data_IF_472603139493
#
_entry.id   IF_472603139493
#
_cell.length_a   1.000
_cell.length_b   1.000
_cell.length_c   1.000
_cell.angle_alpha   90.00
_cell.angle_beta   90.00
_cell.angle_gamma   90.00
#
_symmetry.space_group_name_H-M   'P 1'
#
loop_
_entity.id
_entity.type
_entity.pdbx_description
1 polymer ?
#
# COMPACT_ATOMS: atom_id res chain seq x y z
N UNK A 1 -14.67 -1.84 -15.40
CA UNK A 1 -14.77 -1.39 -14.16
C UNK A 1 -13.05 -1.62 -13.16
N UNK A 2 -12.73 -0.38 -12.28
CA UNK A 2 -11.90 -0.35 -11.69
C UNK A 2 -12.08 -1.00 -10.72
N UNK A 3 -10.45 -1.62 -10.45
CA UNK A 3 -10.06 -2.04 -9.00
C UNK A 3 -10.06 -1.31 -7.95
N UNK A 4 -10.48 -1.37 -6.60
CA UNK A 4 -10.31 -0.71 -5.36
C UNK A 4 -8.57 -0.96 -5.05
N UNK A 5 -8.54 0.18 -4.28
CA UNK A 5 -7.26 0.68 -3.81
C UNK A 5 -7.45 1.13 -2.51
N UNK A 6 -6.82 1.32 -1.73
CA UNK A 6 -6.62 1.91 -0.77
C UNK A 6 -6.08 3.24 -0.84
N UNK A 7 -5.23 3.70 -1.11
CA UNK A 7 -4.89 5.25 -1.67
C UNK A 7 -5.07 4.77 -3.61
N UNK A 8 -5.52 5.59 -3.93
CA UNK A 8 -5.45 6.03 -5.63
C UNK A 8 -5.03 7.40 -5.80
N UNK A 9 -3.95 8.30 -6.48
CA UNK A 9 -3.41 9.24 -6.25
C UNK A 9 -3.08 9.65 -7.83
N UNK A 10 -3.38 10.88 -8.18
CA UNK A 10 -3.21 11.15 -9.62
C UNK A 10 -2.95 12.90 -9.08
N UNK A 11 -1.90 13.30 -10.07
CA UNK A 11 -2.26 14.87 -9.93
C UNK A 11 -2.54 15.38 -10.73
N UNK A 12 -3.06 14.95 -12.48
CA UNK A 12 -4.14 15.28 -13.33
C UNK A 12 -4.06 13.93 -14.13
N UNK A 13 -5.45 13.90 -15.19
CA UNK A 13 -6.04 12.57 -16.03
C UNK A 13 -4.36 12.47 -17.00
N UNK A 14 -3.42 13.03 -17.58
CA UNK A 14 -2.34 13.14 -18.29
C UNK A 14 -0.96 13.37 -17.80
N UNK A 15 -0.83 13.43 -16.65
CA UNK A 15 0.47 12.98 -15.64
C UNK A 15 1.81 14.13 -16.14
N UNK A 16 0.76 15.56 -16.16
CA UNK A 16 1.60 16.72 -16.32
C UNK A 16 1.73 17.09 -15.18
N UNK A 17 2.79 18.02 -15.19
CA UNK A 17 3.74 18.82 -14.34
C UNK A 17 2.94 20.12 -14.06
N UNK A 18 1.77 20.09 -13.83
CA UNK A 18 0.59 21.13 -13.65
C UNK A 18 0.59 21.26 -12.21
N UNK A 19 0.83 22.40 -11.84
CA UNK A 19 1.20 22.96 -10.44
C UNK A 19 -0.69 23.90 -10.03
N UNK A 20 -0.92 23.57 -8.67
CA UNK A 20 -0.36 23.15 -7.43
C UNK A 20 -0.27 21.38 -7.83
N UNK A 21 0.78 20.53 -7.45
CA UNK A 21 0.39 19.36 -7.60
C UNK A 21 -0.08 19.01 -6.33
N UNK A 22 -0.95 17.83 -6.52
CA UNK A 22 -1.30 16.46 -5.39
C UNK A 22 -0.05 16.22 -4.84
N UNK A 23 -0.15 16.95 -3.32
CA UNK A 23 0.88 16.50 -2.48
C UNK A 23 0.71 16.36 -0.91
N UNK A 24 -0.68 15.76 -1.07
CA UNK A 24 -1.71 15.28 0.44
C UNK A 24 -0.79 14.74 1.27
N UNK A 25 -0.42 15.06 2.71
CA UNK A 25 0.13 14.09 3.74
C UNK A 25 -0.89 13.74 4.56
N UNK A 26 -0.63 12.32 4.69
CA UNK A 26 -1.17 11.18 5.62
C UNK A 26 -0.62 11.04 6.34
N UNK A 27 -0.85 10.87 7.80
CA UNK A 27 0.12 10.23 8.73
C UNK A 27 -1.20 8.88 9.25
N UNK A 28 -0.33 7.89 10.10
CA UNK A 28 -1.55 7.02 10.92
C UNK A 28 -2.74 6.23 9.98
N UNK A 29 -2.45 5.78 9.07
CA UNK A 29 -3.73 5.06 8.00
C UNK A 29 -3.56 3.65 8.16
N UNK A 30 -4.28 2.74 8.42
CA UNK A 30 -4.63 1.55 8.29
C UNK A 30 -5.48 0.92 7.02
N UNK A 31 -4.61 0.40 6.53
CA UNK A 31 -5.76 -0.39 5.11
C UNK A 31 -5.79 -1.51 5.16
N UNK A 32 -6.79 -2.15 5.33
CA UNK A 32 -7.22 -3.41 5.19
C UNK A 32 -7.95 -3.75 3.90
N UNK A 33 -6.79 -4.91 3.40
CA UNK A 33 -7.24 -5.35 2.09
C UNK A 33 -8.03 -7.03 2.42
N UNK A 34 -8.73 -7.64 1.04
CA UNK A 34 -9.32 -8.84 1.30
C UNK A 34 -8.47 -10.20 1.36
N UNK A 35 -7.66 -10.18 0.88
CA UNK A 35 -6.51 -10.98 1.13
C UNK A 35 -6.19 -11.75 2.32
N UNK A 36 -6.88 -13.13 2.54
CA UNK A 36 -6.37 -13.82 4.08
C UNK A 36 -7.64 -13.19 4.68
N UNK A 37 -8.24 -12.59 4.38
CA UNK A 37 -9.95 -12.20 5.08
C UNK A 37 -11.23 -13.29 4.60
N UNK A 38 -11.12 -13.73 3.26
CA UNK A 38 -12.37 -14.45 3.17
C UNK A 38 -11.24 -15.59 1.67
N UNK A 39 -11.64 -17.08 2.67
CA UNK A 39 -10.66 -18.05 1.73
C UNK A 39 -11.00 -18.14 0.16
N UNK A 40 -12.64 -17.90 -0.02
CA UNK A 40 -13.27 -17.60 -1.54
C UNK A 40 -12.28 -16.61 -2.44
N UNK A 41 -11.26 -15.44 -1.60
CA UNK A 41 -10.54 -14.57 -1.95
C UNK A 41 -9.29 -15.18 -2.77
N UNK A 42 -9.34 -15.61 -4.51
CA UNK A 42 -7.72 -15.71 -4.79
C UNK A 42 -7.35 -14.47 -5.50
N UNK A 43 -6.35 -14.06 -5.48
CA UNK A 43 -5.74 -13.53 -6.47
C UNK A 43 -5.68 -14.54 -7.59
N UNK A 44 -6.20 -14.38 -8.50
CA UNK A 44 -5.91 -14.98 -10.18
C UNK A 44 -4.73 -14.46 -10.24
N UNK A 45 -4.05 -15.45 -10.99
CA UNK A 45 -3.15 -15.02 -11.84
C UNK A 45 -3.37 -13.94 -13.24
N UNK A 46 -4.96 -14.31 -13.41
CA UNK A 46 -4.91 -13.26 -14.82
C UNK A 46 -4.97 -12.19 -14.38
N UNK A 47 -4.39 -11.55 -13.53
CA UNK A 47 -3.85 -10.09 -12.80
C UNK A 47 -3.00 -10.04 -13.80
N UNK A 48 -1.75 -11.17 -13.31
CA UNK A 48 -0.10 -11.07 -13.48
C UNK A 48 -0.42 -11.62 -15.02
N UNK A 49 -0.68 -12.54 -15.64
CA UNK A 49 -0.81 -13.63 -16.79
C UNK A 49 -1.99 -13.27 -17.79
N UNK A 50 -2.90 -12.03 -17.84
CA UNK A 50 -3.74 -11.47 -19.08
C UNK A 50 -3.02 -10.05 -19.01
N UNK A 51 -2.75 -9.44 -18.03
CA UNK A 51 -2.07 -8.27 -17.78
C UNK A 51 -3.50 -7.70 -17.82
N UNK A 52 -4.59 -7.63 -17.32
CA UNK A 52 -5.32 -7.11 -16.81
C UNK A 52 -4.92 -6.26 -15.81
N UNK A 53 -5.15 -5.23 -15.67
CA UNK A 53 -4.78 -4.41 -14.55
C UNK A 53 -6.02 -3.91 -13.67
N UNK A 54 -7.08 -4.63 -13.57
CA UNK A 54 -8.37 -4.96 -12.50
C UNK A 54 -8.05 -6.27 -12.61
N UNK A 55 -7.71 -6.71 -11.42
CA UNK A 55 -7.58 -8.56 -10.91
C UNK A 55 -9.20 -8.74 -10.43
N UNK A 56 -9.03 -9.47 -11.33
CA UNK A 56 -10.78 -10.51 -11.49
C UNK A 56 -10.51 -11.96 -10.20
N UNK A 57 -10.89 -11.42 -9.20
CA UNK A 57 -10.68 -11.98 -8.06
C UNK A 57 -11.25 -13.41 -7.70
N UNK A 58 -12.37 -13.15 -8.42
CA UNK A 58 -13.67 -14.41 -8.11
C UNK A 58 -13.99 -14.44 -6.99
N UNK A 59 -13.76 -13.59 -5.98
CA UNK A 59 -14.27 -13.09 -4.70
C UNK A 59 -15.72 -12.17 -4.29
N UNK A 60 -16.48 -12.60 -3.45
CA UNK A 60 -17.51 -11.81 -3.30
C UNK A 60 -17.60 -10.11 -2.93
N UNK A 61 -15.94 -10.23 -2.43
CA UNK A 61 -15.81 -8.70 -1.79
C UNK A 61 -15.38 -7.47 -2.93
N UNK A 62 -15.70 -8.07 -3.98
CA UNK A 62 -15.49 -7.07 -5.01
C UNK A 62 -13.74 -7.24 -6.01
N UNK A 63 -13.47 -6.12 -6.83
CA UNK A 63 -12.09 -6.35 -7.31
C UNK A 63 -10.93 -5.25 -6.44
N UNK A 64 -10.08 -5.62 -6.32
CA UNK A 64 -9.16 -4.70 -5.47
C UNK A 64 -7.51 -5.52 -6.03
N UNK A 65 -7.07 -4.30 -6.12
CA UNK A 65 -5.57 -4.01 -6.80
C UNK A 65 -4.65 -3.89 -5.69
N UNK A 66 -4.29 -2.78 -5.21
CA UNK A 66 -3.46 -2.23 -4.27
C UNK A 66 -3.51 -1.35 -2.92
N UNK A 67 -3.17 -1.70 -2.19
CA UNK A 67 -2.66 -0.70 -0.84
C UNK A 67 -2.82 0.78 -1.23
N UNK A 68 -1.81 0.63 -2.21
CA UNK A 68 -1.42 2.02 -2.49
C UNK A 68 -1.11 2.30 -3.72
N UNK A 69 -1.81 3.26 -4.66
CA UNK A 69 -1.47 4.13 -6.24
C UNK A 69 -1.42 4.92 -6.42
N UNK A 70 0.36 5.40 -6.44
CA UNK A 70 0.73 6.55 -6.81
C UNK A 70 0.90 6.81 -8.34
N UNK A 71 0.06 7.52 -8.85
CA UNK A 71 0.67 7.68 -10.59
C UNK A 71 0.42 9.11 -11.16
N UNK A 72 0.72 9.15 -12.38
CA UNK A 72 0.44 10.59 -12.86
C UNK A 72 0.94 12.10 -12.59
N UNK A 73 2.48 11.41 -11.63
CA UNK A 73 3.09 12.88 -11.62
C UNK A 73 2.47 13.86 -10.09
N UNK A 74 1.85 12.17 -9.56
CA UNK A 74 1.23 12.90 -7.92
C UNK A 74 2.32 12.85 -7.17
N UNK A 75 2.31 13.75 -5.83
CA UNK A 75 3.11 13.83 -4.99
C UNK A 75 3.02 13.40 -3.75
N UNK A 76 2.03 12.81 -3.67
CA UNK A 76 1.16 12.07 -2.28
C UNK A 76 2.03 11.73 -1.32
N UNK A 77 2.24 11.68 0.16
CA UNK A 77 2.84 11.75 1.02
C UNK A 77 2.08 10.67 2.31
N UNK A 78 2.94 9.67 3.07
CA UNK A 78 2.09 9.06 3.74
C UNK A 78 3.45 8.36 4.69
N UNK A 79 3.17 8.84 5.62
CA UNK A 79 3.40 7.98 6.91
C UNK A 79 3.24 7.43 8.12
N UNK A 80 4.06 6.71 9.00
CA UNK A 80 3.54 6.07 10.36
C UNK A 80 2.21 5.20 9.37
N UNK A 81 2.29 3.92 8.57
CA UNK A 81 0.92 3.63 8.37
C UNK A 81 1.09 2.21 7.82
N UNK A 82 -0.01 1.97 8.28
CA UNK A 82 0.12 0.07 7.91
C UNK A 82 -0.90 -0.16 7.31
N UNK A 83 -0.67 -1.08 6.09
CA UNK A 83 -1.60 -1.59 5.13
C UNK A 83 -1.21 -3.85 5.12
N UNK A 84 -2.60 -4.23 4.89
CA UNK A 84 -2.32 -5.37 5.35
C UNK A 84 -3.35 -6.29 4.39
N UNK A 85 -2.96 -7.39 3.83
CA UNK A 85 -3.53 -8.40 2.88
C UNK A 85 -4.29 -7.67 1.04
N UNK A 86 -3.55 -6.62 0.82
CA UNK A 86 -3.78 -6.53 -0.44
C UNK A 86 -3.36 -7.49 -2.13
N UNK A 87 -3.46 -7.52 -2.99
CA UNK A 87 -2.82 -8.03 -4.06
C UNK A 87 -1.45 -7.34 -4.18
N UNK A 88 -1.50 -6.37 -4.28
CA UNK A 88 -0.54 -5.25 -4.41
C UNK A 88 -0.02 -4.57 -3.20
N UNK A 89 0.97 -4.03 -2.90
CA UNK A 89 1.30 -3.27 -1.55
C UNK A 89 1.52 -1.70 -2.36
N UNK A 90 2.62 -1.53 -2.80
CA UNK A 90 2.70 -0.37 -3.39
C UNK A 90 2.76 -0.34 -5.00
N UNK A 91 2.12 0.01 -5.72
CA UNK A 91 2.63 0.94 -7.16
C UNK A 91 2.61 2.26 -7.31
N UNK A 92 3.75 2.34 -7.79
CA UNK A 92 4.47 3.94 -8.44
C UNK A 92 4.62 3.65 -9.83
N UNK A 93 3.78 4.13 -10.72
CA UNK A 93 3.65 4.10 -11.87
C UNK A 93 3.87 5.34 -12.83
N UNK A 94 4.66 5.00 -13.81
CA UNK A 94 4.96 6.19 -14.93
C UNK A 94 4.05 5.97 -16.43
N UNK A 95 2.76 5.37 -16.25
CA UNK A 95 1.86 5.37 -17.52
C UNK A 95 1.46 6.70 -17.94
N UNK A 96 1.44 7.61 -17.25
CA UNK A 96 1.16 8.44 -17.97
C UNK A 96 2.28 10.06 -17.51
N UNK A 97 3.02 10.88 -18.13
CA UNK A 97 4.09 11.23 -17.71
C UNK A 97 5.29 10.59 -17.00
N UNK A 98 6.07 10.79 -17.18
CA UNK A 98 7.40 9.74 -16.68
C UNK A 98 8.28 10.27 -15.14
N UNK A 99 7.42 10.75 -14.28
CA UNK A 99 8.02 11.64 -13.12
C UNK A 99 6.85 11.31 -11.80
N UNK A 100 6.49 10.48 -11.64
CA UNK A 100 6.21 9.69 -10.39
C UNK A 100 6.95 9.18 -9.81
N UNK A 101 7.91 8.12 -10.54
CA UNK A 101 8.73 7.53 -10.11
C UNK A 101 9.84 8.48 -9.93
N UNK A 102 10.56 9.35 -10.55
CA UNK A 102 11.27 10.41 -10.48
C UNK A 102 10.41 11.21 -9.01
N UNK A 103 9.44 11.49 -8.77
CA UNK A 103 9.36 12.20 -7.70
C UNK A 103 9.65 11.31 -6.30
N UNK A 104 9.48 10.00 -5.83
CA UNK A 104 9.55 9.16 -5.41
C UNK A 104 11.68 9.24 -5.41
N UNK A 105 12.02 9.33 -6.40
CA UNK A 105 13.30 9.20 -6.32
C UNK A 105 14.39 10.24 -5.57
N UNK A 106 13.28 11.43 -5.51
CA UNK A 106 14.62 12.95 -5.82
C UNK A 106 13.11 13.06 -3.77
N UNK A 107 11.76 12.52 -3.64
CA UNK A 107 12.22 12.63 -2.19
C UNK A 107 10.90 13.70 -2.12
N UNK A 108 10.19 14.07 -3.32
CA UNK A 108 9.23 14.92 -3.37
C UNK A 108 7.75 13.91 -3.28
N UNK A 109 7.60 12.79 -3.32
CA UNK A 109 6.68 11.42 -3.44
C UNK A 109 7.47 11.03 -1.88
N UNK A 110 6.88 10.93 -0.73
CA UNK A 110 7.45 10.01 0.20
C UNK A 110 6.04 9.20 0.82
N UNK A 111 6.84 7.89 0.72
CA UNK A 111 6.23 6.41 1.28
C UNK A 111 7.45 6.02 2.68
N UNK A 112 7.14 6.04 4.10
CA UNK A 112 7.76 6.63 4.94
C UNK A 112 7.59 6.09 5.74
N UNK A 113 7.86 5.23 6.83
CA UNK A 113 7.54 4.03 7.97
C UNK A 113 6.42 3.71 7.77
N UNK A 114 6.75 3.19 6.82
CA UNK A 114 4.83 2.26 6.72
C UNK A 114 5.16 0.94 6.48
N UNK A 115 4.29 0.17 7.10
CA UNK A 115 4.41 -1.45 7.18
C UNK A 115 3.44 -1.96 6.85
N UNK A 116 4.01 -2.64 5.52
CA UNK A 116 3.06 -3.63 4.90
C UNK A 116 3.29 -5.35 5.07
N UNK A 117 1.96 -5.95 5.26
CA UNK A 117 1.99 -7.36 5.48
C UNK A 117 1.11 -8.11 4.74
N UNK A 118 1.90 -9.69 4.47
CA UNK A 118 0.36 -10.76 3.70
C UNK A 118 -0.02 -9.79 2.06
N UNK A 119 1.01 -9.29 1.72
CA UNK A 119 0.65 -9.17 0.25
C UNK A 119 0.83 -10.34 -0.42
N UNK A 120 0.00 -10.01 -1.77
CA UNK A 120 0.53 -11.07 -2.68
C UNK A 120 1.82 -10.80 -3.43
N UNK A 121 2.18 -9.61 -4.43
CA UNK A 121 3.68 -9.08 -4.37
C UNK A 121 3.36 -7.73 -3.40
N UNK A 122 4.75 -7.18 -3.38
CA UNK A 122 5.21 -5.84 -2.27
C UNK A 122 4.52 -4.86 -3.45
N UNK A 123 5.10 -4.82 -4.71
CA UNK A 123 5.22 -3.67 -5.61
C UNK A 123 4.84 -4.47 -6.92
N UNK A 124 4.40 -3.23 -7.92
CA UNK A 124 4.12 -3.43 -9.16
C UNK A 124 4.32 -2.10 -9.75
N UNK A 125 4.68 -1.86 -10.66
CA UNK A 125 5.35 -0.51 -11.70
C UNK A 125 3.83 -0.17 -12.61
N UNK A 126 2.29 -1.29 -13.15
CA UNK A 126 1.55 -1.00 -13.49
C UNK A 126 1.85 -0.78 -15.41
N UNK A 127 0.52 -1.29 -15.55
CA UNK A 127 0.21 -1.28 -17.08
C UNK A 127 1.73 -1.54 -17.99
N UNK A 128 1.85 -2.68 -17.64
CA UNK A 128 1.88 -4.24 -18.70
C UNK A 128 3.60 -3.54 -18.78
N UNK A 129 4.76 -2.92 -17.84
CA UNK A 129 5.63 -2.40 -17.67
C UNK A 129 6.20 -3.62 -16.70
N UNK A 130 5.89 -3.36 -15.43
CA UNK A 130 6.85 -3.95 -14.36
C UNK A 130 5.94 -4.64 -13.14
N UNK A 131 5.87 -5.87 -12.86
CA UNK A 131 5.41 -6.64 -11.74
C UNK A 131 6.77 -7.23 -11.21
N UNK A 132 6.69 -7.55 -9.74
CA UNK A 132 7.65 -8.32 -8.76
C UNK A 132 7.16 -10.16 -9.56
N UNK A 133 8.55 -10.42 -10.14
CA UNK A 133 8.79 -11.53 -10.71
C UNK A 133 7.93 -11.59 -12.45
N UNK A 134 8.07 -10.27 -13.00
CA UNK A 134 7.78 -10.14 -14.23
C UNK A 134 9.25 -9.43 -14.95
N UNK A 135 9.11 -9.99 -16.15
CA UNK A 135 10.01 -9.30 -17.18
C UNK A 135 10.31 -8.03 -17.58
N UNK A 136 10.91 -6.83 -17.77
CA UNK A 136 11.18 -5.06 -17.62
C UNK A 136 10.66 -4.66 -19.51
N UNK A 137 10.32 -5.89 -20.04
CA UNK A 137 9.54 -5.74 -21.16
C UNK A 137 8.04 -6.04 -21.18
N UNK A 138 7.56 -6.01 -19.76
CA UNK A 138 6.37 -6.31 -20.33
C UNK A 138 5.65 -7.62 -20.68
N UNK A 139 6.28 -8.51 -20.86
CA UNK A 139 6.10 -9.56 -21.39
C UNK A 139 5.58 -10.77 -20.48
N UNK A 140 4.21 -10.81 -20.02
CA UNK A 140 3.29 -11.71 -19.38
C UNK A 140 3.72 -12.92 -19.61
N UNK A 141 4.68 -13.54 -20.13
CA UNK A 141 4.68 -14.93 -20.49
C UNK A 141 6.55 -15.16 -20.07
N UNK A 142 6.84 -14.39 -19.72
CA UNK A 142 8.41 -13.99 -19.31
C UNK A 142 8.51 -13.94 -17.68
N UNK A 143 8.27 -14.56 -16.62
CA UNK A 143 8.15 -14.67 -15.34
C UNK A 143 9.67 -14.86 -14.95
N UNK A 144 10.34 -13.60 -14.60
CA UNK A 144 12.02 -13.72 -13.96
C UNK A 144 11.35 -12.90 -12.27
N UNK A 145 11.53 -13.94 -11.06
CA UNK A 145 11.14 -13.99 -9.44
C UNK A 145 12.22 -13.42 -9.34
N UNK A 146 13.57 -13.48 -9.89
CA UNK A 146 14.44 -12.31 -9.10
C UNK A 146 14.54 -10.93 -9.73
N UNK A 147 13.45 -10.42 -10.26
CA UNK A 147 13.25 -9.33 -11.13
C UNK A 147 12.32 -8.13 -9.63
N UNK A 148 12.61 -7.10 -9.46
CA UNK A 148 11.58 -6.50 -9.00
C UNK A 148 11.29 -5.16 -9.56
N UNK A 149 9.92 -4.91 -8.93
CA UNK A 149 9.67 -3.03 -9.69
C UNK A 149 10.43 -2.27 -9.05
N UNK A 150 10.23 -1.20 -9.54
CA UNK A 150 10.95 0.70 -9.48
C UNK A 150 10.09 0.02 -7.42
N UNK A 151 8.76 -0.09 -7.83
CA UNK A 151 7.87 0.25 -6.63
C UNK A 151 8.50 -0.46 -5.07
N UNK A 152 8.63 -1.61 -5.37
CA UNK A 152 9.39 -2.51 -4.85
C UNK A 152 10.77 -2.11 -3.80
N UNK A 153 11.54 -2.00 -4.67
CA UNK A 153 12.64 -1.12 -4.87
C UNK A 153 12.83 -0.29 -4.20
N UNK A 154 12.30 0.71 -4.29
CA UNK A 154 11.84 1.91 -3.41
C UNK A 154 11.16 2.24 -2.09
N UNK A 155 10.68 1.20 -1.94
CA UNK A 155 9.84 0.87 -0.70
C UNK A 155 10.60 0.50 0.25
N UNK A 156 11.91 -0.48 0.01
CA UNK A 156 12.67 -1.32 0.38
C UNK A 156 14.03 -0.57 0.74
N UNK A 157 14.02 0.78 -0.45
CA UNK A 157 15.58 1.63 0.10
C UNK A 157 15.17 2.82 1.54
N UNK A 158 14.01 2.63 1.91
CA UNK A 158 13.37 3.39 2.65
C UNK A 158 13.76 2.66 4.20
N UNK A 159 14.81 2.61 5.01
CA UNK A 159 15.09 1.98 6.22
C UNK A 159 14.17 1.67 7.24
N UNK A 160 13.07 3.03 6.92
CA UNK A 160 11.96 2.97 8.38
C UNK A 160 10.48 2.10 8.21
N UNK A 161 10.51 2.04 6.50
CA UNK A 161 9.81 1.00 6.08
C UNK A 161 9.72 -0.47 6.39
N UNK A 162 9.05 -1.29 6.26
CA UNK A 162 8.84 -2.48 6.80
C UNK A 162 7.67 -3.70 5.95
N UNK A 163 8.56 -4.94 5.64
CA UNK A 163 7.62 -5.95 4.77
C UNK A 163 7.49 -7.04 5.79
N UNK A 164 6.36 -7.66 5.70
CA UNK A 164 5.84 -8.50 6.42
C UNK A 164 5.47 -9.62 6.18
N UNK A 165 5.83 -11.20 5.54
CA UNK A 165 4.95 -12.43 4.29
C UNK A 165 3.47 -12.78 4.92
N UNK A 166 3.63 -12.44 6.40
CA UNK A 166 2.60 -12.61 7.18
C UNK A 166 1.57 -11.77 7.70
N UNK A 167 0.06 -11.27 7.65
CA UNK A 167 -0.42 -10.64 8.60
C UNK A 167 -0.28 -10.71 9.97
N UNK A 168 -0.28 -12.04 10.45
CA UNK A 168 -0.26 -12.20 11.37
C UNK A 168 1.00 -11.71 12.31
N UNK A 169 2.09 -11.72 11.25
CA UNK A 169 3.40 -10.74 12.34
C UNK A 169 3.25 -9.46 12.98
N UNK A 170 2.18 -8.70 12.41
CA UNK A 170 1.68 -7.55 12.47
C UNK A 170 1.26 -7.77 14.08
N UNK A 171 0.89 -8.59 14.63
CA UNK A 171 0.46 -9.35 16.06
C UNK A 171 -0.72 -8.49 15.95
N UNK A 172 -2.03 -7.91 15.57
CA UNK A 172 -3.33 -7.04 15.82
C UNK A 172 -3.99 -8.26 16.52
N UNK A 173 -5.01 -7.71 17.22
CA UNK A 173 -5.93 -8.49 18.13
C UNK A 173 -6.76 -9.16 17.34
N UNK A 174 -7.60 -8.85 16.49
CA UNK A 174 -8.54 -9.51 15.35
C UNK A 174 -8.49 -8.83 14.33
N UNK A 175 -7.55 -9.05 13.33
CA UNK A 175 -7.43 -8.05 11.91
C UNK A 175 -8.47 -9.09 10.95
N UNK A 176 -9.13 -9.68 11.20
CA UNK A 176 -10.18 -10.39 10.01
C UNK A 176 -11.45 -9.23 9.76
N UNK A 177 -11.44 -8.67 9.08
CA UNK A 177 -12.56 -7.42 8.92
C UNK A 177 -14.07 -8.56 8.16
N UNK A 178 -14.25 -9.70 8.06
CA UNK A 178 -15.28 -11.05 8.03
C UNK A 178 -15.81 -11.12 9.02
N UNK A 179 -15.05 -11.19 10.59
CA UNK A 179 -15.56 -11.55 12.14
C UNK A 179 -16.76 -10.49 12.38
N UNK A 180 -17.30 -10.75 13.18
CA UNK A 180 -18.59 -10.09 13.82
C UNK A 180 -18.03 -8.70 14.75
N UNK A 181 -16.82 -8.68 15.15
CA UNK A 181 -16.34 -7.26 15.83
C UNK A 181 -14.90 -7.53 15.49
N UNK A 182 -14.38 -6.74 14.22
CA UNK A 182 -12.85 -7.02 13.69
C UNK A 182 -12.15 -5.99 14.61
N UNK A 183 -11.08 -6.47 15.41
CA UNK A 183 -9.81 -5.57 15.89
C UNK A 183 -8.75 -5.11 15.00
N UNK A 184 -8.48 -4.27 15.11
CA UNK A 184 -7.08 -3.50 14.41
C UNK A 184 -5.86 -3.26 15.23
N UNK A 185 -6.57 -2.78 16.34
CA UNK A 185 -5.31 -2.44 17.28
C UNK A 185 -4.12 -3.51 17.57
N UNK A 186 -3.28 -2.84 17.91
CA UNK A 186 -1.56 -3.94 18.27
C UNK A 186 -1.70 -4.15 19.40
N UNK A 187 -1.56 -5.88 19.82
CA UNK A 187 -0.90 -6.48 20.56
C UNK A 187 0.21 -5.73 21.40
N UNK A 188 0.61 -5.96 22.94
CA UNK A 188 1.12 -5.14 23.82
C UNK A 188 2.93 -5.52 22.82
N UNK A 189 3.06 -6.83 22.50
CA UNK A 189 4.60 -7.22 21.33
C UNK A 189 4.27 -7.01 20.42
N UNK A 190 3.80 -6.62 19.37
CA UNK A 190 3.02 -5.93 18.20
C UNK A 190 4.14 -5.09 17.62
N UNK A 191 4.89 -4.79 16.37
CA UNK A 191 5.88 -3.90 15.95
C UNK A 191 5.23 -2.47 15.31
N UNK A 192 3.94 -2.36 15.85
CA UNK A 192 3.31 -1.15 15.61
C UNK A 192 4.02 -0.15 16.68
N UNK A 193 3.91 -0.56 17.98
CA UNK A 193 4.07 0.26 19.02
C UNK A 193 5.37 0.62 19.21
N UNK A 194 5.00 1.79 19.21
CA UNK A 194 6.98 2.41 20.07
C UNK A 194 7.68 2.93 18.41
N UNK A 195 6.54 2.65 17.69
CA UNK A 195 7.77 2.72 16.12
C UNK A 195 7.16 3.86 15.45
N UNK A 196 6.35 4.63 15.38
CA UNK A 196 6.04 6.21 14.66
C UNK A 196 7.17 7.06 14.87
N UNK A 197 7.19 7.86 13.59
CA UNK A 197 8.35 8.80 13.83
C UNK A 197 7.60 9.89 13.37
N UNK A 198 7.77 11.32 13.73
CA UNK A 198 7.40 12.82 13.50
C UNK A 198 8.19 13.51 12.83
N UNK A 199 9.93 13.38 13.46
CA UNK A 199 10.46 13.77 12.43
C UNK A 199 10.60 14.34 11.10
N UNK A 200 10.08 14.01 10.58
CA UNK A 200 10.12 14.65 9.01
C UNK A 200 9.38 15.79 8.84
N UNK A 201 9.55 16.80 8.19
CA UNK A 201 9.17 18.39 8.46
C UNK A 201 7.31 18.05 8.32
N UNK A 202 7.23 17.43 6.92
CA UNK A 202 6.03 17.46 6.55
C UNK A 202 5.10 16.57 7.51
N UNK A 203 5.41 16.16 9.15
CA UNK A 203 4.69 15.50 9.72
C UNK A 203 5.15 16.10 11.09
N UNK A 204 6.38 16.72 11.10
CA UNK A 204 6.54 17.52 11.92
C UNK A 204 5.59 18.68 13.26
N UNK A 205 4.64 19.25 11.92
CA UNK A 205 3.82 20.35 12.29
C UNK A 205 2.58 19.85 11.70
N UNK A 206 1.64 19.90 12.55
CA UNK A 206 0.02 19.97 11.75
C UNK A 206 -0.54 18.47 12.09
N UNK A 207 0.03 17.73 12.86
CA UNK A 207 -0.30 16.19 13.47
C UNK A 207 -0.14 16.11 15.25
N UNK A 208 -0.69 15.49 15.84
CA UNK A 208 -0.65 15.11 16.49
C UNK A 208 0.48 13.96 17.04
N UNK A 209 1.65 13.97 17.44
CA UNK A 209 2.58 13.04 17.75
C UNK A 209 2.13 11.57 18.58
N UNK A 210 2.02 10.61 17.86
CA UNK A 210 1.64 9.40 18.81
C UNK A 210 2.76 8.49 18.39
N UNK A 211 2.90 7.16 19.02
CA UNK A 211 3.63 6.42 19.49
C UNK A 211 4.02 4.93 18.67
N UNK A 212 2.16 5.12 18.11
CA UNK A 212 2.09 3.39 17.25
C UNK A 212 2.09 4.20 15.72
N UNK A 213 2.29 2.98 14.88
CA UNK A 213 1.88 3.20 13.49
C UNK A 213 0.14 2.93 12.92
N UNK A 214 -0.21 3.40 11.89
CA UNK A 214 -1.79 2.71 11.96
C UNK A 214 -2.48 3.66 12.87
N UNK A 215 -3.92 3.39 12.74
CA UNK A 215 -4.96 4.16 13.03
C UNK A 215 -4.96 3.84 14.53
N UNK A 216 -4.87 2.71 14.92
CA UNK A 216 -4.95 2.36 15.89
C UNK A 216 -4.21 2.40 17.44
N UNK A 217 -4.13 2.83 18.84
CA UNK A 217 -2.88 2.86 19.59
C UNK A 217 -2.62 1.65 20.30
N UNK A 218 -3.33 0.48 20.70
CA UNK A 218 -3.61 -0.65 21.17
C UNK A 218 -4.85 -1.40 21.18
N UNK A 219 -4.91 -2.80 21.58
CA UNK A 219 -6.37 -3.58 21.56
C UNK A 219 -7.36 -3.18 22.17
N UNK A 220 -7.54 -2.02 23.08
CA UNK A 220 -8.22 -1.27 24.06
C UNK A 220 -9.02 -0.39 23.18
N UNK A 221 -8.33 -0.09 22.03
CA UNK A 221 -8.81 1.20 21.20
C UNK A 221 -9.70 1.07 20.84
N UNK A 222 -10.93 1.59 20.76
CA UNK A 222 -12.23 1.62 20.82
C UNK A 222 -13.17 2.50 19.72
N UNK A 223 -12.40 3.48 18.91
CA UNK A 223 -12.97 4.69 18.41
C UNK A 223 -13.71 4.42 16.99
N UNK A 224 -13.24 2.76 16.68
CA UNK A 224 -14.57 2.49 15.67
C UNK A 224 -15.66 1.54 16.49
N UNK A 225 -15.58 2.01 17.47
CA UNK A 225 -16.57 0.98 17.98
C UNK A 225 -18.04 1.78 18.04
N UNK A 226 -19.35 1.15 17.19
CA UNK A 226 -20.59 1.25 17.02
C UNK A 226 -20.37 2.30 15.84
N UNK A 227 -19.55 1.75 14.57
CA UNK A 227 -19.62 2.32 13.56
C UNK A 227 -19.84 1.16 12.32
N UNK A 228 -19.17 -0.06 12.78
CA UNK A 228 -20.24 -1.29 12.35
C UNK A 228 -20.91 -1.96 12.46
#
# INVERSE_FOLDING_TARGET
TSASNGFESNNNGEGSATSPFTSCVFSNVTFVGPVGQDAAFSNTSDYITAGDMNPKNGSKLGQFQSAMQVRRNSHLNCFNSVAMGFPVGLIVENDKGSQTQTAASEGTLKIQNVYMAGMTVLGSDVNKSFEDGFCDNGDKNSIDKSKESFSSTYFKSIASNKYFDAIADLKLSQPNSLQANPNYGPLSDSPLRGAASFTDPLVANGFDEVTYIGAFADENDGWMSGWT
#
